data_IF_485029811397
#
_entry.id   IF_485029811397
#
_cell.length_a   1.000
_cell.length_b   1.000
_cell.length_c   1.000
_cell.angle_alpha   90.00
_cell.angle_beta   90.00
_cell.angle_gamma   90.00
#
_symmetry.space_group_name_H-M   'P 1'
#
loop_
_entity.id
_entity.type
_entity.pdbx_description
1 polymer ?
#
# COMPACT_ATOMS: atom_id res chain seq x y z
N UNK A 1 -4.51 -6.07 10.78
CA UNK A 1 -4.39 -7.89 11.34
C UNK A 1 -3.66 -7.77 9.95
N UNK A 2 -2.44 -8.86 10.76
CA UNK A 2 -0.69 -9.19 10.30
C UNK A 2 -1.21 -9.85 9.02
N UNK A 3 -0.32 -9.04 8.43
CA UNK A 3 -0.01 -9.29 7.17
C UNK A 3 0.73 -10.66 6.74
N UNK A 4 1.44 -11.36 7.91
CA UNK A 4 1.96 -12.53 7.87
C UNK A 4 0.71 -13.74 7.53
N UNK A 5 0.08 -13.59 8.59
CA UNK A 5 -1.45 -14.39 8.92
C UNK A 5 -2.20 -14.43 7.70
N UNK A 6 -2.58 -13.32 7.14
CA UNK A 6 -3.53 -13.33 5.60
C UNK A 6 -2.52 -13.53 4.75
N UNK A 7 -1.39 -13.79 4.53
CA UNK A 7 -0.51 -14.64 3.64
C UNK A 7 -0.23 -16.10 3.79
N UNK A 8 -0.23 -16.92 5.12
CA UNK A 8 -0.38 -18.06 5.31
C UNK A 8 -1.87 -18.74 4.89
N UNK A 9 -2.80 -17.78 5.27
CA UNK A 9 -4.42 -17.94 4.89
C UNK A 9 -4.75 -18.23 3.63
N UNK A 10 -3.87 -17.33 2.41
CA UNK A 10 -3.80 -17.33 1.09
C UNK A 10 -3.21 -18.45 0.53
N UNK A 11 -2.19 -18.74 1.15
CA UNK A 11 -1.02 -20.36 0.87
C UNK A 11 -1.42 -21.21 0.97
N UNK A 12 -2.53 -21.22 2.16
CA UNK A 12 -3.44 -22.58 2.34
C UNK A 12 -4.50 -22.66 1.86
N UNK A 13 -4.78 -21.63 1.29
CA UNK A 13 -6.19 -21.96 0.43
C UNK A 13 -5.91 -22.29 -0.81
N UNK A 14 -4.87 -22.06 -1.50
CA UNK A 14 -4.76 -21.74 -2.76
C UNK A 14 -4.85 -20.56 -3.28
N UNK A 15 -5.02 -19.45 -2.76
CA UNK A 15 -6.06 -18.95 -3.18
C UNK A 15 -5.17 -17.21 -3.62
N UNK A 16 -5.12 -16.83 -4.79
CA UNK A 16 -4.00 -15.84 -5.49
C UNK A 16 -4.97 -14.29 -4.80
N UNK A 17 -4.12 -13.74 -4.15
CA UNK A 17 -4.38 -12.55 -3.68
C UNK A 17 -2.72 -11.69 -3.83
N UNK A 18 -2.82 -10.32 -4.18
CA UNK A 18 -2.22 -9.08 -3.97
C UNK A 18 -2.37 -7.71 -3.46
N UNK A 19 -1.24 -6.99 -3.07
CA UNK A 19 -1.15 -5.65 -2.55
C UNK A 19 -0.50 -4.56 -3.44
N UNK A 20 -0.54 -3.37 -2.86
CA UNK A 20 -0.35 -2.56 -3.53
C UNK A 20 0.67 -1.34 -3.06
N UNK A 21 1.75 -1.28 -3.97
CA UNK A 21 3.02 -0.24 -3.04
C UNK A 21 2.85 1.30 -3.25
N UNK A 22 2.61 2.35 -2.86
CA UNK A 22 2.06 3.81 -2.75
C UNK A 22 3.28 4.83 -2.70
N UNK A 23 3.46 5.62 -2.84
CA UNK A 23 4.59 6.66 -2.15
C UNK A 23 3.97 7.94 -2.17
N UNK A 24 4.25 8.78 -0.78
CA UNK A 24 3.75 10.03 -0.77
C UNK A 24 4.00 10.99 -1.85
N UNK A 25 3.05 11.65 -2.27
CA UNK A 25 3.52 12.91 -3.34
C UNK A 25 4.04 13.83 -2.89
N UNK A 26 4.63 14.57 -3.97
CA UNK A 26 4.85 15.83 -3.47
C UNK A 26 4.53 16.81 -3.28
N UNK A 27 2.92 16.78 -4.06
CA UNK A 27 2.21 18.48 -3.89
C UNK A 27 0.55 17.75 -3.43
N UNK A 28 0.16 18.86 -2.28
CA UNK A 28 -1.61 18.86 -2.10
C UNK A 28 -1.86 18.14 -3.18
N UNK A 29 -2.27 18.86 -4.29
CA UNK A 29 -3.09 17.86 -5.37
C UNK A 29 -2.68 16.39 -5.50
N UNK A 30 -1.21 16.78 -5.88
CA UNK A 30 -1.10 14.83 -5.58
C UNK A 30 -1.71 14.16 -4.85
N UNK A 31 -1.49 14.63 -3.42
CA UNK A 31 -1.93 14.02 -2.53
C UNK A 31 -3.53 13.42 -2.49
N UNK A 32 -4.23 14.41 -2.63
CA UNK A 32 -6.04 14.36 -3.20
C UNK A 32 -5.93 13.37 -4.30
N UNK A 33 -5.00 13.34 -5.15
CA UNK A 33 -5.50 12.24 -5.93
C UNK A 33 -5.38 10.84 -5.95
N UNK A 34 -4.22 10.50 -5.37
CA UNK A 34 -3.64 9.46 -5.06
C UNK A 34 -4.91 8.97 -3.95
N UNK A 35 -5.20 9.73 -3.04
CA UNK A 35 -5.97 9.29 -2.08
C UNK A 35 -7.95 8.93 -3.20
N UNK A 36 -8.37 9.91 -4.10
CA UNK A 36 -9.32 9.14 -5.28
C UNK A 36 -9.15 7.80 -5.49
N UNK A 37 -7.46 7.62 -5.46
CA UNK A 37 -7.29 6.49 -6.94
C UNK A 37 -7.08 5.56 -5.68
N UNK A 38 -6.62 5.35 -4.30
CA UNK A 38 -6.71 4.31 -3.22
C UNK A 38 -8.04 4.55 -3.00
N UNK A 39 -9.19 4.96 -3.12
CA UNK A 39 -10.60 4.63 -2.50
C UNK A 39 -10.97 3.80 -4.09
N UNK A 40 -10.47 3.78 -5.13
CA UNK A 40 -10.70 3.10 -7.04
C UNK A 40 -10.03 2.05 -6.30
N UNK A 41 -9.16 2.22 -5.93
CA UNK A 41 -8.15 0.59 -6.15
C UNK A 41 -8.75 -0.24 -5.00
N UNK A 42 -8.89 -0.10 -3.77
CA UNK A 42 -9.63 -0.51 -2.48
C UNK A 42 -10.60 -1.56 -3.17
N UNK A 43 -11.23 -0.97 -4.35
CA UNK A 43 -12.56 -1.88 -5.12
C UNK A 43 -12.39 -3.40 -5.87
N UNK A 44 -10.90 -3.26 -6.27
CA UNK A 44 -10.14 -4.45 -6.80
C UNK A 44 -9.43 -5.39 -5.64
N UNK A 45 -9.95 -5.39 -4.34
CA UNK A 45 -9.75 -6.14 -3.17
C UNK A 45 -8.53 -6.17 -3.10
N UNK A 46 -7.24 -5.78 -2.86
CA UNK A 46 -6.10 -5.67 -1.76
C UNK A 46 -6.18 -6.38 -0.71
N UNK A 47 -5.08 -7.19 -0.48
CA UNK A 47 -5.10 -7.72 0.99
C UNK A 47 -4.55 -7.08 2.05
N UNK A 48 -3.78 -5.91 1.29
CA UNK A 48 -3.22 -5.02 2.08
C UNK A 48 -2.55 -3.91 1.10
N UNK A 49 -1.69 -2.60 1.42
CA UNK A 49 -1.15 -1.30 1.22
C UNK A 49 -0.08 -1.40 1.40
N UNK A 50 0.81 -1.05 0.76
CA UNK A 50 1.94 -0.34 1.57
C UNK A 50 2.46 1.20 1.21
N UNK A 51 2.68 1.87 2.22
CA UNK A 51 3.22 3.46 1.61
C UNK A 51 4.52 3.28 2.32
N UNK A 52 5.67 3.90 1.24
CA UNK A 52 6.96 4.42 1.32
C UNK A 52 7.52 5.31 2.13
N UNK A 53 8.62 5.25 2.51
CA UNK A 53 9.18 6.16 3.39
C UNK A 53 10.23 6.84 2.44
N UNK A 54 10.06 8.30 2.66
CA UNK A 54 11.37 8.90 1.90
C UNK A 54 12.79 8.62 2.71
N UNK A 55 13.61 8.40 2.48
CA UNK A 55 15.29 8.62 2.82
C UNK A 55 15.48 9.70 4.03
N UNK A 56 15.71 9.62 4.53
CA UNK A 56 16.45 10.27 6.02
C UNK A 56 15.43 11.15 6.59
N UNK A 57 13.93 10.35 6.64
CA UNK A 57 12.58 10.24 6.72
C UNK A 57 12.01 11.40 6.05
N UNK A 58 12.32 12.32 4.96
CA UNK A 58 12.23 13.11 3.71
C UNK A 58 10.14 12.93 3.97
N UNK A 59 9.73 13.61 3.73
CA UNK A 59 8.47 13.15 3.96
C UNK A 59 7.62 12.34 5.28
N UNK A 60 8.21 11.53 6.07
CA UNK A 60 7.74 11.62 7.54
C UNK A 60 6.22 11.39 7.88
N UNK A 61 6.09 12.90 8.33
CA UNK A 61 4.56 12.95 8.44
C UNK A 61 3.17 13.10 7.24
N UNK A 62 4.00 12.78 6.00
CA UNK A 62 3.29 12.72 5.16
C UNK A 62 2.53 10.91 4.97
N UNK A 63 3.44 10.03 5.20
CA UNK A 63 3.66 8.72 5.65
C UNK A 63 2.49 8.53 6.41
N UNK A 64 3.30 9.00 7.67
CA UNK A 64 2.03 8.56 8.83
C UNK A 64 0.44 9.36 8.92
N UNK A 65 0.40 10.03 8.08
CA UNK A 65 -1.10 10.74 7.55
C UNK A 65 -1.72 9.90 6.78
N UNK A 66 -0.70 9.74 5.62
CA UNK A 66 -1.60 8.56 4.74
C UNK A 66 -1.41 7.25 5.26
N UNK A 67 -1.01 7.19 6.09
CA UNK A 67 -1.25 5.84 7.02
C UNK A 67 -2.32 5.52 8.05
N UNK A 68 -2.64 7.06 8.46
CA UNK A 68 -3.78 6.99 9.22
C UNK A 68 -5.02 7.26 8.57
N UNK A 69 -4.92 7.91 7.36
CA UNK A 69 -5.76 7.49 6.29
C UNK A 69 -6.59 6.56 5.60
N UNK A 70 -5.35 5.68 5.21
CA UNK A 70 -5.77 4.54 4.63
C UNK A 70 -6.40 3.65 5.93
N UNK A 71 -6.16 3.39 7.27
CA UNK A 71 -6.62 3.37 8.02
C UNK A 71 -8.15 3.47 8.94
N UNK A 72 -8.08 4.80 9.09
CA UNK A 72 -9.25 5.21 9.58
C UNK A 72 -10.44 5.40 8.47
N UNK A 73 -10.08 5.79 7.84
CA UNK A 73 -10.86 6.26 6.69
C UNK A 73 -11.58 5.84 5.14
N UNK A 74 -10.30 4.85 4.62
CA UNK A 74 -10.35 3.76 3.26
C UNK A 74 -10.37 2.47 3.84
N UNK A 75 -10.27 2.15 5.35
CA UNK A 75 -10.32 0.41 5.62
C UNK A 75 -9.45 -0.31 4.94
N UNK A 76 -8.25 0.32 4.36
CA UNK A 76 -7.41 -0.16 3.74
C UNK A 76 -6.19 -0.87 5.25
N UNK A 77 -5.89 -1.83 4.95
CA UNK A 77 -4.77 -3.08 6.00
C UNK A 77 -3.83 -2.15 4.93
N UNK A 78 -2.85 -1.41 6.20
CA UNK A 78 -1.90 -0.47 5.37
C UNK A 78 -0.43 -1.74 6.26
N UNK A 79 0.54 -1.38 5.13
CA UNK A 79 1.72 -1.60 6.23
C UNK A 79 2.83 0.11 5.70
N UNK A 80 3.24 -0.03 6.91
CA UNK A 80 3.80 1.63 7.32
C UNK A 80 5.46 0.80 6.45
N UNK A 81 5.97 1.72 5.72
CA UNK A 81 7.69 1.80 5.17
C UNK A 81 8.31 2.31 7.05
N UNK A 82 9.34 1.65 6.75
CA UNK A 82 10.17 2.68 8.02
C UNK A 82 11.64 2.38 8.24
N UNK A 83 12.34 3.80 7.44
CA UNK A 83 13.92 3.68 7.43
C UNK A 83 14.52 3.66 8.67
N UNK A 84 15.92 3.23 8.97
CA UNK A 84 16.53 3.56 10.25
C UNK A 84 17.69 4.33 10.27
N UNK A 85 18.04 4.88 8.94
CA UNK A 85 19.35 5.32 8.78
C UNK A 85 19.13 7.01 8.50
N UNK A 86 19.95 7.99 8.93
CA UNK A 86 20.19 9.50 9.05
C UNK A 86 19.41 10.02 9.47
N UNK A 87 18.82 9.01 10.63
CA UNK A 87 17.66 9.84 11.75
C UNK A 87 17.82 9.39 13.02
N UNK A 88 17.64 10.46 14.00
CA UNK A 88 17.64 10.33 15.51
C UNK A 88 16.60 9.23 15.56
N UNK A 89 17.43 8.80 16.67
CA UNK A 89 15.74 7.17 17.28
C UNK A 89 14.56 7.48 17.93
N UNK A 90 14.18 9.44 17.99
CA UNK A 90 13.25 9.70 18.69
C UNK A 90 11.96 9.77 17.45
N UNK A 91 12.75 9.90 15.98
CA UNK A 91 11.89 9.75 15.27
C UNK A 91 11.49 8.78 14.98
N UNK A 92 11.69 7.74 14.91
CA UNK A 92 11.33 6.03 14.70
C UNK A 92 10.07 6.20 16.14
N UNK A 93 10.19 6.27 16.84
CA UNK A 93 9.62 6.42 18.11
C UNK A 93 8.35 6.88 17.58
N UNK A 94 8.10 8.36 17.57
CA UNK A 94 7.25 9.27 17.13
C UNK A 94 6.10 8.38 15.90
N UNK A 95 6.96 8.12 14.59
CA UNK A 95 6.57 6.99 13.68
C UNK A 95 5.90 5.94 14.14
N UNK A 96 6.58 5.20 14.80
CA UNK A 96 5.62 3.91 15.32
C UNK A 96 4.65 4.28 16.85
N UNK A 97 4.63 5.29 17.54
CA UNK A 97 3.68 5.51 17.94
C UNK A 97 2.49 6.21 17.42
N UNK A 98 2.52 6.91 16.01
CA UNK A 98 1.72 6.68 15.12
C UNK A 98 0.93 5.88 14.51
N UNK A 99 2.23 4.90 14.11
CA UNK A 99 1.18 4.35 13.30
C UNK A 99 0.48 3.23 14.00
N UNK A 100 1.04 3.17 15.29
CA UNK A 100 0.35 2.75 16.97
C UNK A 100 -1.44 2.55 16.83
N UNK A 101 -0.90 4.55 16.73
CA UNK A 101 -2.18 4.98 17.62
C UNK A 101 -3.41 4.84 16.32
N UNK A 102 -2.98 5.31 15.33
CA UNK A 102 -3.91 5.00 13.94
C UNK A 102 -4.16 3.66 13.84
N UNK A 103 -3.67 2.43 14.67
CA UNK A 103 -3.89 0.99 14.32
C UNK A 103 -3.61 0.12 13.08
N UNK A 104 -2.14 0.68 12.72
CA UNK A 104 -1.43 0.38 11.92
C UNK A 104 -0.66 -1.19 12.71
N UNK A 105 -0.87 -2.54 12.26
CA UNK A 105 -0.35 -3.96 12.74
C UNK A 105 1.01 -4.39 11.85
N UNK A 106 0.85 -3.20 10.64
CA UNK A 106 2.58 -3.88 10.02
C UNK A 106 3.32 -2.62 9.65
N UNK A 107 4.56 -3.02 9.73
CA UNK A 107 5.81 -1.86 9.47
C UNK A 107 6.48 -3.00 8.38
N UNK A 108 6.99 -2.23 7.24
CA UNK A 108 8.11 -2.78 6.65
C UNK A 108 9.37 -2.26 7.02
N UNK A 109 10.35 -2.76 7.39
CA UNK A 109 11.54 -2.37 8.42
C UNK A 109 12.60 -2.28 7.31
N UNK A 110 13.64 -1.25 7.13
CA UNK A 110 14.18 -0.63 6.19
C UNK A 110 15.31 -0.34 6.60
N UNK A 111 16.68 -0.84 5.90
CA UNK A 111 17.74 0.49 6.53
C UNK A 111 17.51 1.81 6.12
N UNK A 112 17.40 1.95 4.67
CA UNK A 112 17.09 3.37 4.16
C UNK A 112 18.02 3.40 3.16
N UNK A 113 18.35 4.46 2.05
CA UNK A 113 19.47 4.57 1.16
C UNK A 113 20.54 5.66 1.48
N UNK A 114 22.00 5.11 1.31
CA UNK A 114 22.42 6.65 2.25
C UNK A 114 22.37 7.93 1.33
N UNK A 115 22.64 8.80 2.02
CA UNK A 115 22.00 10.33 1.31
C UNK A 115 23.22 10.58 -0.10
N UNK A 116 22.68 10.73 -1.08
CA UNK A 116 23.39 10.95 -2.28
C UNK A 116 24.27 12.09 -2.23
N UNK A 117 24.70 13.03 -1.43
CA UNK A 117 25.61 13.76 -1.22
C UNK A 117 26.53 13.60 -0.13
N UNK A 118 26.92 12.18 0.02
CA UNK A 118 28.26 12.10 1.10
C UNK A 118 29.20 10.99 0.38
N UNK A 119 30.04 10.79 -0.02
CA UNK A 119 31.21 10.10 0.29
C UNK A 119 31.10 8.39 0.65
N UNK A 120 30.90 9.24 2.11
CA UNK A 120 31.18 8.05 3.35
C UNK A 120 29.85 8.01 4.13
N UNK A 121 29.29 7.06 4.73
CA UNK A 121 27.98 7.41 5.27
C UNK A 121 28.42 6.59 6.62
N UNK A 122 28.15 7.31 7.45
CA UNK A 122 28.15 7.59 9.04
C UNK A 122 26.81 7.05 9.67
N UNK A 123 26.98 6.11 10.81
CA UNK A 123 25.76 6.17 11.15
C UNK A 123 25.51 7.19 12.15
N UNK A 124 24.63 8.05 12.70
CA UNK A 124 23.72 8.66 13.80
C UNK A 124 24.25 8.19 14.88
N UNK A 125 24.98 9.02 15.86
CA UNK A 125 25.42 8.46 17.04
C UNK A 125 24.20 7.77 17.98
N UNK A 126 24.17 7.20 18.05
CA UNK A 126 23.10 6.11 19.08
C UNK A 126 21.77 6.05 18.20
N UNK A 127 22.03 6.31 17.17
CA UNK A 127 21.10 5.59 15.88
C UNK A 127 21.05 4.13 15.40
N UNK A 128 20.19 4.06 14.45
CA UNK A 128 20.42 2.41 14.37
C UNK A 128 21.40 2.53 12.72
N UNK A 129 21.98 1.16 12.65
CA UNK A 129 22.70 1.13 11.36
C UNK A 129 22.47 -0.07 10.74
N UNK A 130 21.66 -0.89 11.13
CA UNK A 130 20.91 -1.76 9.97
C UNK A 130 19.31 -2.24 10.23
N UNK A 131 18.73 -2.77 8.65
CA UNK A 131 17.47 -2.61 9.29
C UNK A 131 17.17 -3.74 10.00
N UNK A 132 18.55 -4.99 10.45
CA UNK A 132 17.91 -5.58 11.76
C UNK A 132 17.94 -5.11 13.12
N UNK A 133 18.64 -4.08 13.65
CA UNK A 133 18.54 -3.44 14.59
C UNK A 133 17.31 -2.68 15.09
N UNK A 134 16.56 -2.28 14.08
CA UNK A 134 15.22 -1.52 13.58
C UNK A 134 13.90 -2.61 13.97
N UNK A 135 14.41 -3.85 13.45
CA UNK A 135 13.68 -5.57 13.62
C UNK A 135 13.26 -5.41 15.05
N UNK A 136 14.77 -5.74 15.51
CA UNK A 136 15.20 -5.78 16.98
C UNK A 136 14.30 -4.92 18.12
N UNK A 137 14.67 -3.73 17.74
CA UNK A 137 14.20 -2.39 18.59
C UNK A 137 12.70 -2.73 18.31
N UNK A 138 11.31 -2.89 17.33
CA UNK A 138 10.21 -2.74 17.71
C UNK A 138 10.18 -4.11 17.98
N UNK A 139 10.44 -5.33 18.03
CA UNK A 139 10.39 -6.12 18.35
C UNK A 139 10.51 -6.21 20.55
N UNK A 140 11.09 -5.53 20.77
CA UNK A 140 11.67 -5.03 22.07
C UNK A 140 10.53 -4.21 22.47
N UNK A 141 10.14 -3.42 22.10
CA UNK A 141 9.30 -1.90 22.04
C UNK A 141 7.94 -2.17 22.10
N UNK A 142 7.12 -2.92 21.20
CA UNK A 142 6.00 -3.36 20.79
C UNK A 142 5.67 -4.67 21.04
N UNK A 143 6.50 -5.84 20.79
CA UNK A 143 6.32 -6.96 21.31
C UNK A 143 5.29 -7.84 20.00
N UNK A 144 4.30 -8.45 20.00
CA UNK A 144 3.87 -8.82 18.59
C UNK A 144 2.40 -7.79 18.17
N UNK A 145 2.54 -6.68 18.39
CA UNK A 145 1.58 -5.43 18.02
C UNK A 145 2.18 -5.39 16.60
N UNK A 146 3.41 -5.30 16.06
CA UNK A 146 3.75 -4.91 14.95
C UNK A 146 3.79 -6.54 14.33
N UNK A 147 2.99 -6.83 12.69
CA UNK A 147 4.09 -7.82 12.12
C UNK A 147 4.69 -7.07 11.46
N UNK A 148 6.47 -7.02 11.38
CA UNK A 148 6.92 -6.62 10.62
C UNK A 148 8.05 -7.69 9.46
N UNK A 149 7.71 -6.86 8.26
CA UNK A 149 8.53 -7.11 7.05
C UNK A 149 9.86 -6.76 7.36
N UNK A 150 10.26 -7.16 6.02
CA UNK A 150 11.87 -7.25 5.87
C UNK A 150 12.12 -7.17 4.10
N UNK A 151 13.12 -6.50 3.60
CA UNK A 151 13.55 -6.17 2.17
C UNK A 151 14.15 -7.88 2.06
N UNK A 152 13.38 -8.44 0.67
CA UNK A 152 14.75 -9.44 -0.09
C UNK A 152 15.27 -8.85 -1.36
N UNK A 153 16.21 -9.24 -1.47
CA UNK A 153 17.40 -8.67 -2.92
C UNK A 153 17.38 -10.42 -3.59
N UNK A 154 16.65 -10.41 -4.76
CA UNK A 154 16.74 -11.87 -5.69
C UNK A 154 17.74 -11.64 -6.39
N UNK A 155 18.76 -10.81 -6.57
CA UNK A 155 19.57 -10.55 -7.33
C UNK A 155 20.55 -9.49 -7.06
N UNK A 156 20.62 -9.18 -5.92
CA UNK A 156 22.18 -8.74 -5.21
C UNK A 156 21.52 -7.11 -5.07
N UNK A 157 22.43 -6.67 -4.45
CA UNK A 157 22.15 -4.80 -3.97
C UNK A 157 23.61 -4.24 -4.16
N UNK A 158 23.57 -2.98 -4.38
CA UNK A 158 24.82 -2.36 -4.79
C UNK A 158 26.01 -2.70 -3.52
N UNK A 159 25.22 -2.41 -2.50
CA UNK A 159 26.35 -2.57 -0.87
C UNK A 159 26.97 -4.43 -0.84
N UNK A 160 26.29 -5.09 -1.70
CA UNK A 160 27.21 -5.83 -1.32
C UNK A 160 26.46 -7.23 -2.73
N UNK A 161 27.00 -7.91 -3.38
CA UNK A 161 27.29 -9.12 -4.37
C UNK A 161 27.50 -10.37 -4.02
N UNK A 162 27.84 -10.33 -2.80
CA UNK A 162 27.94 -11.62 -2.37
C UNK A 162 25.90 -12.31 -2.17
N UNK A 163 25.51 -13.52 -2.71
CA UNK A 163 24.54 -13.81 -2.52
C UNK A 163 24.19 -14.78 -1.28
N UNK A 164 25.61 -15.27 -0.68
CA UNK A 164 25.14 -16.14 0.11
C UNK A 164 25.25 -15.72 1.79
N UNK A 165 26.11 -14.33 1.59
CA UNK A 165 25.88 -13.10 3.23
C UNK A 165 24.99 -12.41 2.96
N UNK A 166 24.09 -12.12 1.79
CA UNK A 166 23.04 -11.58 1.70
C UNK A 166 21.65 -12.29 2.29
N UNK A 167 21.51 -13.84 2.23
CA UNK A 167 20.76 -14.67 2.81
C UNK A 167 21.02 -14.87 4.39
N UNK A 168 22.42 -14.73 4.69
CA UNK A 168 23.17 -14.54 6.07
C UNK A 168 22.33 -13.45 6.79
N UNK A 169 22.38 -12.60 5.96
CA UNK A 169 21.87 -10.40 6.57
C UNK A 169 20.20 -10.87 6.53
N UNK A 170 19.41 -11.45 5.89
CA UNK A 170 18.42 -12.10 5.93
C UNK A 170 17.76 -12.92 6.90
N UNK A 171 18.25 -13.97 7.02
CA UNK A 171 18.16 -14.74 8.08
C UNK A 171 18.49 -14.46 9.82
N UNK A 172 19.13 -13.43 9.46
CA UNK A 172 19.07 -12.32 10.98
C UNK A 172 18.27 -11.87 11.21
N UNK A 173 17.58 -11.17 10.28
CA UNK A 173 16.53 -9.83 10.29
C UNK A 173 15.23 -10.93 10.64
N UNK A 174 15.02 -12.46 9.86
CA UNK A 174 13.85 -13.10 10.55
C UNK A 174 14.02 -13.77 11.66
N UNK A 175 15.11 -13.61 11.89
CA UNK A 175 15.83 -14.44 13.45
C UNK A 175 15.24 -13.80 14.59
N UNK A 176 15.68 -11.86 14.16
CA UNK A 176 15.29 -11.31 15.35
C UNK A 176 14.03 -10.91 15.45
N UNK A 177 12.97 -11.27 14.38
CA UNK A 177 11.55 -11.08 14.43
C UNK A 177 10.66 -10.78 13.30
N UNK A 178 11.51 -10.81 11.96
CA UNK A 178 11.21 -10.81 11.00
C UNK A 178 9.99 -11.93 10.64
N UNK A 179 8.91 -11.46 10.25
CA UNK A 179 7.95 -12.01 9.69
C UNK A 179 6.99 -12.39 8.71
N UNK A 180 7.82 -11.68 7.28
CA UNK A 180 7.33 -12.07 5.88
C UNK A 180 8.41 -10.95 5.68
N UNK A 181 9.12 -11.37 3.46
CA UNK A 181 9.43 -10.82 3.07
C UNK A 181 9.15 -10.35 1.68
N UNK A 182 9.62 -8.97 1.68
CA UNK A 182 8.90 -8.94 0.14
C UNK A 182 10.80 -8.20 -0.65
N UNK A 183 10.46 -8.66 -1.52
CA UNK A 183 11.68 -8.61 -2.33
C UNK A 183 11.56 -7.22 -3.61
N UNK A 184 13.13 -6.69 -3.55
CA UNK A 184 13.18 -5.83 -4.86
C UNK A 184 12.21 -6.66 -6.03
N UNK A 185 11.48 -5.73 -7.29
CA UNK A 185 11.37 -6.29 -8.33
C UNK A 185 12.59 -7.04 -9.22
N UNK A 186 11.71 -7.80 -10.12
CA UNK A 186 12.49 -8.65 -11.03
C UNK A 186 11.74 -9.06 -12.30
N UNK A 187 12.30 -9.27 -13.28
CA UNK A 187 12.02 -9.74 -14.36
C UNK A 187 12.40 -11.17 -14.97
N UNK A 188 12.73 -11.76 -13.91
CA UNK A 188 12.96 -13.19 -14.74
C UNK A 188 12.76 -13.73 -13.25
N UNK A 189 11.87 -14.95 -13.60
CA UNK A 189 11.28 -15.71 -12.73
C UNK A 189 11.88 -16.79 -12.09
N UNK A 190 13.04 -17.61 -13.28
CA UNK A 190 13.71 -18.67 -12.73
C UNK A 190 14.64 -17.95 -11.57
N UNK A 191 15.04 -17.00 -11.93
CA UNK A 191 15.99 -16.18 -10.77
C UNK A 191 15.87 -15.93 -9.42
N UNK A 192 14.15 -15.75 -9.76
CA UNK A 192 13.71 -15.85 -8.14
C UNK A 192 13.24 -16.77 -7.59
N UNK A 193 12.30 -18.00 -8.48
CA UNK A 193 12.58 -19.41 -7.99
C UNK A 193 13.53 -20.11 -7.41
N UNK A 194 15.36 -19.96 -8.09
CA UNK A 194 16.04 -20.20 -7.64
C UNK A 194 16.28 -19.64 -6.28
N UNK A 195 16.51 -18.43 -5.87
CA UNK A 195 16.40 -17.58 -4.97
C UNK A 195 15.77 -17.91 -3.80
N UNK A 196 14.13 -18.42 -3.96
CA UNK A 196 13.47 -18.57 -3.08
C UNK A 196 14.26 -20.33 -2.36
N UNK A 197 14.20 -20.84 -3.30
CA UNK A 197 15.12 -22.05 -2.84
C UNK A 197 16.12 -22.01 -1.96
N UNK A 198 16.93 -21.15 -2.67
CA UNK A 198 18.22 -20.70 -1.34
C UNK A 198 17.72 -20.36 0.18
N UNK A 199 16.74 -19.55 -0.06
CA UNK A 199 16.29 -18.90 1.38
C UNK A 199 15.69 -20.08 2.14
N UNK A 200 14.95 -20.67 1.48
CA UNK A 200 14.29 -21.93 2.19
C UNK A 200 15.56 -22.95 2.48
N UNK A 201 16.49 -22.90 2.49
CA UNK A 201 17.56 -24.11 2.00
C UNK A 201 18.52 -23.57 3.83
N UNK A 202 18.10 -22.28 3.39
CA UNK A 202 18.72 -21.56 4.81
C UNK A 202 18.36 -21.79 5.64
N UNK A 203 16.70 -22.27 6.23
CA UNK A 203 16.25 -22.06 7.16
C UNK A 203 14.73 -21.36 7.09
N UNK A 204 14.91 -20.36 6.64
CA UNK A 204 13.67 -19.05 6.41
C UNK A 204 12.46 -19.60 5.91
N UNK A 205 11.51 -19.84 7.02
CA UNK A 205 10.10 -20.61 6.44
C UNK A 205 9.35 -19.38 6.41
N UNK A 206 9.35 -17.98 7.12
CA UNK A 206 8.41 -16.92 6.53
C UNK A 206 8.07 -17.01 5.72
N UNK A 207 6.44 -16.07 4.79
CA UNK A 207 6.01 -15.80 3.57
C UNK A 207 6.93 -14.91 2.90
N UNK A 208 6.92 -15.02 2.00
CA UNK A 208 8.59 -14.62 0.44
C UNK A 208 7.19 -13.84 -0.38
N UNK A 209 7.17 -12.80 -0.85
CA UNK A 209 6.03 -11.80 -1.54
C UNK A 209 6.62 -10.81 -2.27
N UNK A 210 7.03 -12.10 -3.58
CA UNK A 210 7.71 -10.98 -5.19
C UNK A 210 6.94 -9.98 -5.28
N UNK A 211 8.01 -8.73 -5.52
CA UNK A 211 7.46 -7.91 -5.68
C UNK A 211 7.62 -7.31 -7.29
N UNK A 212 7.03 -7.19 -8.04
CA UNK A 212 6.12 -7.04 -9.00
C UNK A 212 6.07 -5.63 -9.70
N UNK A 213 6.54 -5.24 -10.78
CA UNK A 213 6.54 -3.78 -11.78
C UNK A 213 5.88 -3.57 -13.15
N UNK A 214 4.43 -2.98 -13.11
CA UNK A 214 3.94 -3.20 -13.99
C UNK A 214 5.42 -1.67 -14.69
N UNK A 215 5.13 -2.59 -16.63
CA UNK A 215 5.62 -1.67 -17.49
C UNK A 215 4.45 -0.91 -17.94
N UNK A 216 4.70 0.77 -17.73
CA UNK A 216 4.30 2.19 -18.06
C UNK A 216 4.26 2.70 -19.67
N UNK A 217 5.66 2.63 -19.36
CA UNK A 217 6.85 3.12 -20.63
C UNK A 217 7.86 3.01 -21.22
N UNK A 218 8.35 2.98 -22.19
CA UNK A 218 9.75 1.81 -22.27
C UNK A 218 10.83 2.29 -21.36
N UNK A 219 10.88 3.87 -21.22
CA UNK A 219 12.23 4.54 -20.90
C UNK A 219 12.30 4.31 -19.24
N UNK A 220 10.94 4.35 -18.65
CA UNK A 220 10.78 4.26 -16.69
C UNK A 220 11.24 2.89 -16.71
N UNK A 221 10.57 2.00 -17.59
CA UNK A 221 10.57 0.47 -17.59
C UNK A 221 12.52 0.37 -17.25
N UNK A 222 13.31 0.98 -18.47
CA UNK A 222 14.93 0.64 -18.68
C UNK A 222 15.83 1.30 -17.36
N UNK A 223 15.09 2.70 -17.51
CA UNK A 223 15.64 3.54 -16.34
C UNK A 223 15.84 3.02 -15.00
N UNK A 224 14.30 2.00 -14.40
CA UNK A 224 14.24 1.25 -13.32
C UNK A 224 15.39 -0.09 -13.37
N UNK A 225 14.86 -0.58 -14.59
CA UNK A 225 16.18 -1.81 -14.35
C UNK A 225 17.16 -1.51 -14.25
N UNK A 226 18.19 -0.80 -15.23
CA UNK A 226 19.06 -0.26 -14.70
C UNK A 226 19.74 0.26 -13.24
N UNK A 227 18.59 0.94 -12.75
CA UNK A 227 19.34 1.76 -11.77
C UNK A 227 19.04 0.26 -10.16
N UNK A 228 17.83 -0.30 -10.25
CA UNK A 228 18.11 -1.41 -9.88
C UNK A 228 18.95 -2.53 -9.73
N UNK A 229 19.75 -2.76 -10.60
CA UNK A 229 20.67 -3.42 -11.74
C UNK A 229 19.87 -5.11 -11.70
N UNK A 230 18.57 -4.97 -11.86
CA UNK A 230 18.09 -5.99 -12.59
C UNK A 230 18.08 -6.11 -13.87
N UNK A 231 18.16 -7.44 -13.99
CA UNK A 231 18.63 -8.68 -15.68
C UNK A 231 16.82 -8.46 -15.82
N UNK A 232 16.76 -7.89 -16.88
CA UNK A 232 15.64 -7.94 -18.05
C UNK A 232 15.81 -9.24 -18.82
N UNK A 233 14.97 -10.48 -18.87
CA UNK A 233 15.12 -10.89 -20.19
C UNK A 233 15.53 -10.37 -21.24
N UNK A 234 16.42 -11.15 -22.24
CA UNK A 234 16.43 -10.61 -23.43
C UNK A 234 15.01 -10.38 -24.94
N UNK A 235 14.22 -11.46 -24.40
CA UNK A 235 12.75 -11.40 -24.95
C UNK A 235 12.30 -10.12 -24.55
N UNK A 236 12.11 -9.74 -23.45
CA UNK A 236 11.57 -8.80 -23.00
C UNK A 236 11.80 -7.37 -24.11
N UNK A 237 12.84 -7.13 -23.76
CA UNK A 237 13.84 -6.14 -24.56
C UNK A 237 13.18 -6.42 -26.68
N UNK A 238 13.50 -7.74 -27.04
CA UNK A 238 12.85 -7.63 -28.49
C UNK A 238 11.48 -7.68 -28.73
N UNK A 239 10.66 -8.04 -27.27
CA UNK A 239 9.08 -7.62 -27.83
C UNK A 239 8.87 -5.63 -27.73
N UNK A 240 9.70 -5.11 -26.40
CA UNK A 240 9.21 -3.75 -26.46
C UNK A 240 9.94 -2.89 -27.45
N UNK A 241 11.18 -3.40 -27.96
CA UNK A 241 12.21 -2.71 -28.78
C UNK A 241 11.07 -2.27 -30.22
N UNK A 242 10.58 -2.94 -30.69
CA UNK A 242 9.10 -2.27 -31.91
C UNK A 242 8.57 -1.46 -31.15
N UNK A 243 7.80 -1.44 -30.51
CA UNK A 243 6.96 -0.37 -29.78
C UNK A 243 7.14 0.63 -28.89
N UNK A 244 8.52 0.88 -28.42
CA UNK A 244 9.37 2.10 -27.72
C UNK A 244 8.87 3.09 -27.84
N UNK A 245 8.51 3.82 -28.52
CA UNK A 245 8.14 5.30 -28.81
C UNK A 245 6.25 5.49 -28.83
N UNK A 246 5.65 4.23 -28.84
CA UNK A 246 4.00 4.56 -28.40
C UNK A 246 3.95 3.70 -26.71
N UNK A 247 3.68 4.70 -26.13
CA UNK A 247 2.90 4.26 -24.54
C UNK A 247 1.93 3.68 -24.77
N UNK A 248 0.91 3.72 -25.59
CA UNK A 248 0.08 2.58 -25.53
C UNK A 248 0.40 1.03 -26.08
N UNK A 249 1.37 0.94 -26.95
CA UNK A 249 1.67 -0.29 -27.18
C UNK A 249 2.63 -0.56 -26.66
N UNK A 250 3.07 -0.17 -25.92
CA UNK A 250 4.58 -0.76 -24.10
C UNK A 250 3.77 -1.10 -23.23
N UNK A 251 2.40 -0.39 -23.04
CA UNK A 251 1.66 -0.45 -22.24
C UNK A 251 1.00 -2.17 -21.79
N UNK A 252 0.49 -2.27 -23.23
CA UNK A 252 -0.30 -3.70 -23.85
C UNK A 252 0.62 -4.45 -23.87
N UNK A 253 1.80 -4.52 -24.39
CA UNK A 253 2.97 -5.65 -24.82
C UNK A 253 3.68 -5.60 -23.18
N UNK A 254 4.15 -4.81 -22.83
CA UNK A 254 4.12 -4.58 -21.01
C UNK A 254 3.20 -5.69 -20.35
N UNK A 255 1.70 -5.40 -20.17
CA UNK A 255 1.05 -6.42 -19.45
C UNK A 255 1.56 -7.92 -19.76
N UNK A 256 1.54 -8.24 -20.96
CA UNK A 256 1.02 -9.60 -21.59
C UNK A 256 2.73 -9.89 -20.67
N UNK A 257 3.79 -9.60 -20.85
CA UNK A 257 5.21 -10.13 -20.23
C UNK A 257 4.93 -10.33 -18.74
N UNK A 258 4.39 -9.22 -17.93
CA UNK A 258 4.16 -9.27 -16.75
C UNK A 258 3.58 -10.06 -16.24
N UNK A 259 2.05 -10.54 -17.22
CA UNK A 259 0.93 -11.86 -16.90
C UNK A 259 1.92 -12.94 -16.96
N UNK A 260 2.49 -13.03 -17.69
CA UNK A 260 3.28 -14.00 -17.87
C UNK A 260 3.93 -14.98 -16.56
N UNK A 261 4.87 -13.52 -16.41
CA UNK A 261 6.21 -13.41 -15.03
C UNK A 261 4.94 -14.20 -13.76
N UNK A 262 3.67 -13.19 -13.79
CA UNK A 262 3.21 -13.37 -12.64
C UNK A 262 2.24 -14.72 -12.96
N UNK A 263 1.50 -15.39 -13.89
CA UNK A 263 1.13 -16.99 -14.10
C UNK A 263 2.62 -18.20 -13.58
N UNK A 264 3.77 -17.77 -14.43
CA UNK A 264 4.95 -18.72 -13.50
C UNK A 264 5.12 -18.81 -12.00
N UNK A 265 4.53 -17.31 -11.48
CA UNK A 265 4.61 -17.72 -9.87
C UNK A 265 3.99 -18.27 -9.36
N UNK A 266 2.56 -17.67 -9.86
CA UNK A 266 1.53 -18.50 -9.32
C UNK A 266 1.27 -20.18 -9.42
N UNK A 267 1.21 -20.55 -10.78
CA UNK A 267 1.77 -21.84 -10.60
C UNK A 267 2.77 -22.92 -10.35
N UNK A 268 3.97 -21.98 -9.58
CA UNK A 268 5.02 -22.37 -9.09
C UNK A 268 4.34 -22.45 -7.37
N UNK A 269 3.59 -22.39 -6.97
CA UNK A 269 2.83 -22.00 -5.78
C UNK A 269 3.13 -20.47 -4.63
N UNK A 270 3.48 -19.13 -5.77
CA UNK A 270 3.60 -18.25 -4.52
C UNK A 270 2.27 -17.35 -5.19
N UNK A 271 1.61 -17.28 -4.03
CA UNK A 271 0.09 -17.02 -4.18
C UNK A 271 -0.50 -15.63 -3.33
N UNK A 272 0.72 -14.83 -3.32
CA UNK A 272 0.77 -13.16 -3.25
C UNK A 272 1.28 -13.09 -4.52
N UNK A 273 0.88 -11.65 -4.68
CA UNK A 273 1.53 -10.43 -5.63
C UNK A 273 1.69 -9.13 -5.56
N UNK A 274 3.15 -8.64 -5.12
CA UNK A 274 3.30 -7.24 -4.22
C UNK A 274 3.34 -6.56 -5.56
N UNK A 275 2.45 -5.64 -6.30
CA UNK A 275 2.90 -4.38 -7.27
C UNK A 275 2.70 -2.98 -6.99
N UNK A 276 4.16 -2.70 -7.38
CA UNK A 276 4.63 -1.17 -7.66
C UNK A 276 4.02 -0.23 -8.39
N UNK A 277 3.04 0.00 -7.79
CA UNK A 277 2.16 0.48 -8.88
C UNK A 277 2.68 2.11 -9.54
N UNK A 278 3.31 2.56 -8.71
CA UNK A 278 4.29 4.01 -8.96
C UNK A 278 3.05 4.71 -9.13
N UNK A 279 2.04 4.98 -8.07
CA UNK A 279 1.30 5.90 -7.93
C UNK A 279 -0.21 6.05 -9.55
N UNK A 280 0.62 4.94 -9.98
CA UNK A 280 -0.61 4.65 -11.62
C UNK A 280 -1.41 3.24 -11.22
N UNK A 281 -2.62 3.38 -11.67
CA UNK A 281 -3.46 2.47 -11.83
C UNK A 281 -3.72 1.75 -13.05
N UNK A 282 -3.48 1.67 -14.25
CA UNK A 282 -3.78 1.63 -15.50
C UNK A 282 -3.47 0.15 -15.66
N UNK A 283 -2.10 0.18 -15.66
CA UNK A 283 -1.04 -1.15 -15.97
C UNK A 283 -1.66 -2.50 -15.16
N UNK A 284 -1.15 -1.91 -13.70
CA UNK A 284 -1.74 -3.00 -12.36
C UNK A 284 -3.33 -3.60 -12.51
N UNK A 285 -4.26 -2.61 -13.28
CA UNK A 285 -5.50 -3.43 -13.50
C UNK A 285 -5.47 -4.30 -14.63
N UNK A 286 -5.01 -3.80 -15.01
CA UNK A 286 -4.92 -4.66 -16.97
C UNK A 286 -4.29 -5.94 -16.57
N UNK A 287 -3.01 -6.06 -15.60
CA UNK A 287 -2.81 -7.30 -14.96
C UNK A 287 -3.59 -8.33 -14.39
N UNK A 288 -4.30 -7.35 -13.44
CA UNK A 288 -5.05 -8.22 -12.87
C UNK A 288 -6.40 -8.89 -12.99
N UNK A 289 -6.83 -7.85 -14.36
CA UNK A 289 -7.75 -8.03 -14.86
C UNK A 289 -7.84 -9.43 -15.83
N UNK A 290 -6.30 -9.63 -16.62
CA UNK A 290 -5.97 -10.68 -17.25
C UNK A 290 -5.44 -11.98 -16.29
N UNK A 291 -5.29 -11.18 -15.06
CA UNK A 291 -4.78 -13.04 -14.23
C UNK A 291 -6.12 -13.33 -13.66
N UNK A 292 -7.41 -12.85 -14.37
CA UNK A 292 -8.81 -12.91 -13.43
C UNK A 292 -8.79 -13.40 -11.91
N UNK A 293 -8.21 -12.63 -11.27
CA UNK A 293 -7.88 -12.44 -9.76
C UNK A 293 -8.43 -11.40 -9.27
N UNK A 294 -9.17 -10.07 -9.87
CA UNK A 294 -10.06 -9.49 -9.00
C UNK A 294 -11.34 -9.91 -9.41
N UNK A 295 -12.05 -9.16 -8.09
CA UNK A 295 -13.39 -9.19 -7.73
C UNK A 295 -14.49 -9.11 -8.68
N UNK A 296 -15.02 -10.32 -8.78
CA UNK A 296 -16.11 -10.73 -10.12
C UNK A 296 -17.47 -10.58 -9.50
N UNK A 297 -18.84 -10.83 -10.77
CA UNK A 297 -19.97 -11.42 -10.00
C UNK A 297 -20.16 -12.89 -9.34
N UNK A 298 -19.22 -13.44 -10.10
CA UNK A 298 -18.53 -14.67 -9.33
C UNK A 298 -18.06 -14.85 -8.00
N UNK A 299 -17.05 -13.95 -7.85
CA UNK A 299 -15.94 -14.20 -6.57
C UNK A 299 -16.26 -12.34 -6.25
N UNK A 300 -17.04 -11.74 -5.96
CA UNK A 300 -17.60 -10.56 -5.20
C UNK A 300 -17.01 -10.15 -4.11
N UNK A 301 -16.50 -9.13 -3.68
CA UNK A 301 -15.37 -8.49 -2.58
C UNK A 301 -16.34 -8.71 -1.76
N UNK A 302 -16.11 -9.61 -0.17
CA UNK A 302 -16.98 -9.37 0.83
C UNK A 302 -16.86 -8.20 1.13
N UNK A 303 -18.15 -7.80 1.97
CA UNK A 303 -18.36 -6.98 2.60
C UNK A 303 -19.12 -6.73 3.60
N UNK A 304 -18.75 -6.75 4.62
CA UNK A 304 -19.02 -7.75 5.90
C UNK A 304 -19.91 -6.44 6.62
N UNK A 305 -20.21 -5.70 5.98
CA UNK A 305 -21.11 -4.09 6.88
C UNK A 305 -21.50 -3.78 5.43
N UNK A 306 -22.71 -3.16 5.56
CA UNK A 306 -23.15 -1.90 4.38
C UNK A 306 -22.54 -0.76 4.05
N UNK A 307 -21.40 -0.60 5.06
CA UNK A 307 -20.25 0.57 4.66
C UNK A 307 -18.67 0.04 5.04
N UNK A 308 -17.66 0.83 5.01
CA UNK A 308 -16.36 0.63 4.94
C UNK A 308 -16.10 1.00 6.27
N UNK A 309 -15.58 -0.54 6.76
CA UNK A 309 -15.25 -0.92 7.96
C UNK A 309 -13.90 0.13 8.58
N UNK A 310 -14.03 0.63 9.35
CA UNK A 310 -12.52 2.03 10.12
C UNK A 310 -11.60 0.58 10.61
N UNK A 311 -10.35 0.47 9.92
CA UNK A 311 -9.03 0.01 10.79
C UNK A 311 -8.59 0.42 11.89
N UNK A 312 -8.88 1.75 12.29
CA UNK A 312 -8.48 2.55 13.32
C UNK A 312 -8.47 1.66 14.44
N UNK A 313 -7.71 2.38 15.48
CA UNK A 313 -7.42 1.90 16.76
C UNK A 313 -8.64 2.12 17.49
N UNK A 314 -9.02 1.09 18.46
CA UNK A 314 -10.40 0.72 19.14
C UNK A 314 -11.60 1.02 18.24
N UNK A 315 -11.52 0.87 16.92
CA UNK A 315 -12.56 0.60 16.03
C UNK A 315 -13.28 -0.40 15.53
N UNK A 316 -12.51 -1.24 15.65
CA UNK A 316 -13.06 -2.23 14.69
C UNK A 316 -13.92 -3.30 15.13
N UNK A 317 -14.52 -3.21 16.03
CA UNK A 317 -15.49 -3.92 16.93
C UNK A 317 -17.13 -2.80 16.25
N UNK A 318 -16.94 -1.77 15.78
CA UNK A 318 -17.92 -0.76 15.19
C UNK A 318 -18.46 -1.56 14.02
N UNK A 319 -20.13 -2.10 14.06
CA UNK A 319 -20.79 -2.45 12.89
C UNK A 319 -22.26 -1.77 13.40
N UNK A 320 -22.57 -0.55 14.10
CA UNK A 320 -24.08 0.11 13.68
C UNK A 320 -23.14 1.29 13.58
N UNK A 321 -24.05 2.12 12.58
CA UNK A 321 -23.65 3.50 11.98
C UNK A 321 -25.47 3.96 12.10
N UNK A 322 -25.07 5.46 12.27
CA UNK A 322 -26.69 6.50 11.61
C UNK A 322 -27.06 6.35 9.89
N UNK A 323 -27.51 6.43 9.18
CA UNK A 323 -27.68 5.97 8.08
C UNK A 323 -27.51 7.49 7.58
N UNK A 324 -26.77 8.15 7.85
CA UNK A 324 -27.52 9.72 7.38
C UNK A 324 -25.59 10.44 6.92
N UNK A 325 -24.92 9.32 7.66
CA UNK A 325 -23.29 9.54 6.72
C UNK A 325 -23.03 8.31 5.53
N UNK A 326 -24.38 7.75 5.38
CA UNK A 326 -23.71 6.65 4.23
C UNK A 326 -22.87 7.19 3.13
N UNK A 327 -22.47 8.27 2.39
CA UNK A 327 -22.20 9.03 1.39
C UNK A 327 -21.19 9.84 1.92
N UNK A 328 -20.90 9.72 3.18
CA UNK A 328 -19.88 10.82 3.65
C UNK A 328 -19.03 10.00 4.87
N UNK A 329 -18.13 8.92 4.39
CA UNK A 329 -17.16 8.09 5.36
C UNK A 329 -16.70 8.91 6.20
N UNK A 330 -15.48 9.63 5.56
CA UNK A 330 -14.56 11.11 5.71
C UNK A 330 -15.36 11.22 6.63
N UNK A 331 -16.22 12.01 6.43
CA UNK A 331 -16.84 13.19 7.42
C UNK A 331 -17.21 12.77 8.97
N UNK A 332 -18.09 11.56 8.95
CA UNK A 332 -18.78 10.21 10.03
C UNK A 332 -16.87 9.81 11.08
N UNK A 333 -16.03 9.79 10.10
CA UNK A 333 -14.87 8.90 11.05
C UNK A 333 -14.15 10.07 11.88
N UNK A 334 -14.23 11.40 10.93
CA UNK A 334 -13.56 12.94 11.29
C UNK A 334 -14.42 13.26 12.59
N UNK A 335 -15.62 13.33 12.65
CA UNK A 335 -15.99 13.45 13.32
C UNK A 335 -16.61 12.67 14.53
N UNK A 336 -16.11 11.41 14.50
CA UNK A 336 -16.59 10.72 15.79
C UNK A 336 -14.59 10.02 16.06
N UNK A 337 -13.46 10.66 15.85
CA UNK A 337 -12.33 10.04 16.20
C UNK A 337 -11.94 10.47 17.48
N UNK A 338 -12.68 11.14 18.16
CA UNK A 338 -12.40 11.30 19.46
C UNK A 338 -13.25 10.61 20.46
N UNK A 339 -14.29 9.77 19.97
CA UNK A 339 -14.88 8.89 21.13
C UNK A 339 -14.13 8.06 21.82
N UNK A 340 -13.97 7.73 22.76
CA UNK A 340 -13.59 6.43 23.78
C UNK A 340 -13.76 5.41 23.17
N UNK A 341 -15.35 4.86 23.18
CA UNK A 341 -16.29 3.89 22.68
C UNK A 341 -16.94 3.96 21.48
N UNK A 342 -16.70 2.80 20.68
CA UNK A 342 -18.10 2.32 19.36
C UNK A 342 -18.74 1.42 19.50
N UNK A 343 -20.20 2.28 18.98
CA UNK A 343 -21.13 0.89 18.87
C UNK A 343 -21.02 -0.28 18.26
N UNK A 344 -21.46 -0.86 19.40
CA UNK A 344 -21.50 -2.80 18.92
C UNK A 344 -22.79 -3.03 19.28
N UNK A 345 -23.77 -3.88 18.22
CA UNK A 345 -24.65 -4.23 18.36
C UNK A 345 -26.18 -3.60 18.05
N UNK A 346 -26.17 -2.59 19.47
CA UNK A 346 -27.17 -1.59 19.28
C UNK A 346 -26.41 -0.26 19.29
N UNK A 347 -27.02 1.03 18.53
CA UNK A 347 -26.78 2.11 19.11
C UNK A 347 -27.65 2.83 19.84
N UNK A 348 -26.75 2.60 21.07
CA UNK A 348 -27.13 3.71 22.47
C UNK A 348 -27.43 4.88 22.49
N UNK A 349 -27.65 5.68 23.46
CA UNK A 349 -28.09 6.56 23.99
C UNK A 349 -27.35 7.66 23.59
N UNK A 350 -27.53 8.34 22.32
CA UNK A 350 -26.54 9.65 21.70
C UNK A 350 -25.82 10.50 23.14
N UNK A 351 -26.79 10.63 24.41
CA UNK A 351 -26.23 11.51 25.37
C UNK A 351 -24.95 11.00 26.67
N UNK A 352 -24.35 9.41 25.93
CA UNK A 352 -23.97 9.01 26.31
C UNK A 352 -22.40 9.52 26.43
N UNK A 353 -22.00 10.26 27.51
CA UNK A 353 -20.21 10.73 27.55
C UNK A 353 -19.08 10.19 26.54
N UNK A 354 -19.40 8.68 26.28
CA UNK A 354 -18.58 7.78 25.54
C UNK A 354 -18.42 8.34 23.75
N UNK A 355 -19.39 9.48 23.68
CA UNK A 355 -19.99 9.79 22.38
C UNK A 355 -19.27 11.67 22.74
N UNK A 356 -18.57 12.23 22.18
CA UNK A 356 -17.86 13.49 21.45
C UNK A 356 -18.89 14.24 20.91
N UNK A 357 -18.97 15.37 20.43
CA UNK A 357 -19.43 16.08 19.92
C UNK A 357 -19.31 16.61 18.71
N UNK A 358 -20.53 16.62 17.75
CA UNK A 358 -20.18 16.56 16.19
C UNK A 358 -19.85 17.98 15.92
N UNK A 359 -19.03 18.44 16.34
CA UNK A 359 -18.68 19.69 15.64
C UNK A 359 -17.71 20.57 14.62
N UNK A 360 -17.23 19.46 14.01
CA UNK A 360 -16.23 20.06 12.59
C UNK A 360 -17.29 20.18 11.77
N UNK A 361 -17.47 21.30 11.35
CA UNK A 361 -17.65 21.50 9.47
C UNK A 361 -16.80 22.25 8.93
N UNK A 362 -15.86 20.72 8.62
CA UNK A 362 -14.62 21.43 7.80
C UNK A 362 -14.54 21.05 6.30
N UNK A 363 -15.73 20.32 5.90
CA UNK A 363 -16.31 19.75 4.19
C UNK A 363 -15.65 21.22 3.21
N UNK A 364 -14.84 20.92 2.17
CA UNK A 364 -15.33 22.19 1.12
C UNK A 364 -16.07 21.47 0.09
N UNK A 365 -16.90 21.52 -0.84
CA UNK A 365 -16.99 20.49 -2.07
C UNK A 365 -15.92 19.62 -2.53
N UNK A 366 -16.10 18.81 -3.01
CA UNK A 366 -14.80 18.44 -4.13
C UNK A 366 -14.92 19.38 -5.56
N UNK A 367 -13.78 19.17 -6.04
CA UNK A 367 -13.35 20.05 -7.16
C UNK A 367 -12.96 21.45 -7.32
N UNK A 368 -13.19 22.49 -8.24
CA UNK A 368 -13.08 23.87 -8.00
C UNK A 368 -14.46 24.46 -8.55
N UNK A 369 -14.23 25.60 -8.02
CA UNK A 369 -15.40 26.33 -8.05
C UNK A 369 -16.00 26.09 -9.71
N UNK A 370 -15.15 26.30 -10.71
CA UNK A 370 -14.91 26.11 -11.96
C UNK A 370 -15.35 25.13 -12.55
N UNK A 371 -14.90 23.93 -12.11
CA UNK A 371 -15.81 22.47 -12.63
C UNK A 371 -16.95 22.30 -12.13
N UNK A 372 -17.22 23.03 -10.22
CA UNK A 372 -18.84 22.85 -10.07
C UNK A 372 -19.56 23.52 -10.98
N UNK A 373 -19.51 24.80 -11.08
CA UNK A 373 -19.90 25.64 -12.25
C UNK A 373 -20.36 24.66 -13.61
N UNK A 374 -19.14 24.17 -13.78
CA UNK A 374 -19.52 23.59 -15.44
C UNK A 374 -20.60 21.80 -15.13
N UNK A 375 -20.03 21.49 -14.11
CA UNK A 375 -21.09 20.39 -13.44
C UNK A 375 -22.81 20.42 -13.35
N UNK A 376 -23.12 21.21 -12.37
CA UNK A 376 -23.98 22.09 -11.82
C UNK A 376 -24.36 23.13 -12.23
N UNK A 377 -24.41 23.96 -13.31
CA UNK A 377 -24.65 25.14 -13.62
C UNK A 377 -24.77 26.56 -12.66
N UNK A 378 -25.44 27.29 -12.98
CA UNK A 378 -25.74 28.27 -12.16
C UNK A 378 -27.17 28.80 -11.67
N UNK A 379 -27.65 27.50 -10.97
CA UNK A 379 -29.35 27.65 -10.86
C UNK A 379 -29.91 28.82 -10.27
N UNK A 380 -30.57 29.44 -11.01
CA UNK A 380 -31.57 30.41 -10.45
C UNK A 380 -32.52 30.91 -9.77
N UNK A 381 -33.02 29.41 -10.08
CA UNK A 381 -34.77 29.29 -9.05
C UNK A 381 -34.46 27.97 -8.60
N UNK A 382 -35.83 27.71 -7.82
CA UNK A 382 -36.03 26.50 -7.03
C UNK A 382 -36.10 25.33 -8.47
N UNK A 383 -36.65 25.51 -9.20
CA UNK A 383 -37.05 24.44 -10.40
C UNK A 383 -35.84 24.35 -10.76
N UNK A 384 -35.01 25.32 -11.23
CA UNK A 384 -33.26 24.68 -11.76
C UNK A 384 -32.68 23.41 -11.06
N UNK A 385 -32.65 24.35 -9.45
CA UNK A 385 -32.13 22.86 -8.19
C UNK A 385 -32.98 21.62 -8.45
N UNK A 386 -34.38 21.95 -8.51
CA UNK A 386 -35.02 20.27 -8.74
C UNK A 386 -34.76 19.77 -9.58
N UNK A 387 -34.48 20.27 -11.05
CA UNK A 387 -34.24 19.97 -12.21
C UNK A 387 -32.66 19.17 -11.73
N UNK A 388 -31.72 19.94 -11.96
CA UNK A 388 -30.09 19.21 -11.32
C UNK A 388 -30.33 17.76 -10.75
N UNK A 389 -31.57 17.97 -9.57
CA UNK A 389 -31.09 16.46 -8.60
C UNK A 389 -32.17 15.58 -9.58
N UNK A 390 -33.15 15.62 -10.20
CA UNK A 390 -33.68 15.16 -11.55
C UNK A 390 -32.67 14.17 -12.05
N UNK A 391 -32.04 14.98 -12.54
CA UNK A 391 -30.93 14.65 -13.89
C UNK A 391 -29.72 14.32 -13.12
N UNK A 392 -29.18 14.48 -11.60
CA UNK A 392 -28.66 13.48 -11.19
C UNK A 392 -29.09 12.13 -10.91
N UNK A 393 -30.40 12.18 -10.61
CA UNK A 393 -30.71 10.24 -10.37
C UNK A 393 -31.22 9.79 -11.66
N UNK A 394 -31.32 10.52 -12.73
CA UNK A 394 -31.43 9.97 -14.22
C UNK A 394 -29.80 9.66 -14.77
N UNK A 395 -29.01 9.70 -13.86
CA UNK A 395 -27.39 9.47 -14.45
C UNK A 395 -26.97 10.73 -15.63
N UNK A 396 -27.80 12.13 -15.85
CA UNK A 396 -27.24 12.85 -16.65
C UNK A 396 -26.23 13.80 -15.97
N UNK A 397 -26.11 13.76 -14.88
CA UNK A 397 -25.53 14.75 -14.19
C UNK A 397 -24.55 13.80 -13.07
N UNK A 398 -23.02 14.04 -12.87
CA UNK A 398 -22.40 12.92 -12.33
C UNK A 398 -22.20 13.70 -10.59
N UNK A 399 -21.93 13.12 -9.12
CA UNK A 399 -21.80 13.47 -8.33
C UNK A 399 -20.68 14.12 -7.73
#
# INVERSE_FOLDING_TARGET
MHISAKLQAAAKEKKSTYSFEFFPPKTAQGVQNLYDRMDRMHNFGPSFIDITWGAGGRHASLTCEMVKVAQTVYGLETCMHLTCTDMPKSKIDDALKEAHDAGCTNILALRGDPPRDKEKWEATSGGFRYAKDLVKYIKETYGDHFDIGVAGYPEGCDDNDDPEELIQHLKEKVDLGGTFIVTQMFYDADIFLDWVKKVRAAGITVPIVPGIMPISTHAAFLRRANWSNIHVPPSWHEALEPVKNDDAAVRDVGTGLVVELCRKLLDNGIMHLHFYTMNLAQSTRMILEELSITPSQETPLEKPLPWRQSLGLNRRDENVRPIFWRNRNRSYIARTQDWDEFPNGRWGDSRSPAYGELDTYGIGLKGTNEQNRKLWGEPKSFRDVATLFANYMQGKVES
#
